data_IF_907359105195
#
_entry.id   IF_907359105195
#
_cell.length_a   1.000
_cell.length_b   1.000
_cell.length_c   1.000
_cell.angle_alpha   90.00
_cell.angle_beta   90.00
_cell.angle_gamma   90.00
#
_symmetry.space_group_name_H-M   'P 1'
#
loop_
_entity.id
_entity.type
_entity.pdbx_description
1 polymer ?
#
# COMPACT_ATOMS: atom_id res chain seq x y z
N UNK A 1 11.03 -8.23 -3.14
CA UNK A 1 10.57 -8.52 -4.85
C UNK A 1 9.31 -8.00 -4.66
N UNK A 2 8.82 -7.09 -5.70
CA UNK A 2 7.19 -6.90 -5.80
C UNK A 2 6.55 -7.59 -7.05
N UNK A 3 5.39 -7.91 -6.52
CA UNK A 3 4.63 -8.78 -7.41
C UNK A 3 2.71 -8.31 -7.26
N UNK A 4 2.43 -7.92 -8.39
CA UNK A 4 0.94 -8.25 -8.24
C UNK A 4 0.16 -9.44 -8.15
N UNK A 5 -0.99 -9.22 -7.27
CA UNK A 5 -1.48 -10.58 -6.68
C UNK A 5 -3.29 -10.50 -7.06
N UNK A 6 -4.19 -11.21 -6.33
CA UNK A 6 -5.49 -11.21 -6.11
C UNK A 6 -5.54 -11.21 -5.18
N UNK A 7 -6.72 -10.57 -4.29
CA UNK A 7 -6.97 -10.34 -2.94
C UNK A 7 -7.21 -11.74 -2.58
N UNK A 8 -7.51 -13.12 -2.81
CA UNK A 8 -7.91 -14.22 -2.71
C UNK A 8 -6.24 -14.69 -2.30
N UNK A 9 -4.70 -14.04 -2.74
CA UNK A 9 -3.76 -14.99 -2.55
C UNK A 9 -3.40 -13.61 -1.32
N UNK A 10 -3.79 -13.01 -0.42
CA UNK A 10 -3.93 -12.17 0.87
C UNK A 10 -4.04 -12.82 1.91
N UNK A 11 -3.32 -12.77 3.39
CA UNK A 11 -3.92 -12.92 4.44
C UNK A 11 -5.38 -12.84 4.70
N UNK A 12 -6.12 -14.16 5.11
CA UNK A 12 -7.45 -14.24 5.53
C UNK A 12 -7.82 -12.89 5.95
N UNK A 13 -7.12 -12.31 7.33
CA UNK A 13 -7.44 -11.12 8.11
C UNK A 13 -7.60 -9.72 7.27
N UNK A 14 -6.89 -9.39 6.54
CA UNK A 14 -6.69 -8.50 4.90
C UNK A 14 -7.93 -8.38 4.06
N UNK A 15 -7.95 -10.02 3.44
CA UNK A 15 -9.31 -10.18 2.77
C UNK A 15 -10.74 -10.19 3.69
N UNK A 16 -10.90 -10.46 4.82
CA UNK A 16 -12.63 -10.05 5.17
C UNK A 16 -12.15 -8.67 5.47
N UNK A 17 -11.49 -7.63 5.81
CA UNK A 17 -11.47 -6.23 6.32
C UNK A 17 -11.66 -5.78 4.81
N UNK A 18 -10.86 -5.74 3.61
CA UNK A 18 -11.80 -5.21 2.40
C UNK A 18 -12.88 -5.73 2.24
N UNK A 19 -13.10 -6.82 2.05
CA UNK A 19 -14.80 -7.35 1.61
C UNK A 19 -15.50 -6.81 2.60
N UNK A 20 -15.45 -6.33 4.11
CA UNK A 20 -16.54 -5.48 4.92
C UNK A 20 -16.39 -4.00 4.18
N UNK A 21 -15.07 -3.55 3.94
CA UNK A 21 -15.15 -2.27 3.71
C UNK A 21 -15.87 -2.16 2.02
N UNK A 22 -15.74 -3.19 1.18
CA UNK A 22 -16.58 -2.46 0.16
C UNK A 22 -17.82 -2.93 0.17
N UNK A 23 -18.32 -3.86 0.68
CA UNK A 23 -19.81 -4.25 1.34
C UNK A 23 -20.29 -2.52 2.14
N UNK A 24 -19.75 -2.09 2.96
CA UNK A 24 -20.28 -0.76 3.14
C UNK A 24 -19.80 0.04 2.49
N UNK A 25 -18.96 0.57 1.71
CA UNK A 25 -18.95 1.33 0.89
C UNK A 25 -19.09 1.07 -0.51
N UNK A 26 -20.40 1.96 -0.73
CA UNK A 26 -21.11 1.25 -1.83
C UNK A 26 -20.50 1.85 -2.94
N UNK A 27 -20.23 1.36 -4.20
CA UNK A 27 -19.26 1.56 -5.64
C UNK A 27 -17.61 1.52 -5.30
N UNK A 28 -17.47 1.33 -4.14
CA UNK A 28 -16.12 0.82 -4.12
C UNK A 28 -15.31 0.01 -4.65
N UNK A 29 -13.99 0.24 -5.00
CA UNK A 29 -13.63 -1.26 -6.05
C UNK A 29 -12.32 -1.31 -5.79
N UNK A 30 -11.75 -2.65 -5.97
CA UNK A 30 -10.28 -2.76 -5.68
C UNK A 30 -9.22 -2.66 -7.19
N UNK A 31 -8.74 -1.90 -7.12
CA UNK A 31 -7.89 -1.26 -8.14
C UNK A 31 -7.16 -2.23 -8.35
N UNK A 32 -5.62 -2.27 -7.66
CA UNK A 32 -4.63 -3.41 -7.46
C UNK A 32 -4.46 -3.96 -6.06
N UNK A 33 -3.79 -5.28 -6.21
CA UNK A 33 -3.27 -5.97 -4.86
C UNK A 33 -1.87 -6.23 -4.67
N UNK A 34 -0.77 -6.11 -3.91
CA UNK A 34 0.55 -5.79 -4.78
C UNK A 34 0.83 -6.68 -3.14
N UNK A 35 2.16 -7.47 -3.35
CA UNK A 35 3.19 -8.67 -2.70
C UNK A 35 4.52 -7.98 -2.41
N UNK A 36 4.83 -7.66 -1.53
CA UNK A 36 6.06 -7.31 -1.67
C UNK A 36 6.85 -8.34 -0.58
N UNK A 37 7.86 -9.44 -1.17
CA UNK A 37 8.69 -9.97 -0.03
C UNK A 37 9.84 -9.96 0.17
N UNK A 38 10.79 -9.31 1.10
CA UNK A 38 11.61 -8.84 1.83
C UNK A 38 12.76 -10.17 2.42
N UNK A 39 13.85 -9.75 2.94
CA UNK A 39 14.32 -10.55 3.69
C UNK A 39 15.33 -9.41 4.86
N UNK A 40 14.63 -8.81 5.64
CA UNK A 40 15.25 -7.63 6.34
C UNK A 40 16.04 -8.01 7.02
N UNK A 41 16.69 -8.96 7.28
CA UNK A 41 18.29 -9.72 8.05
C UNK A 41 19.34 -9.89 7.41
N UNK A 42 20.07 -9.53 7.71
CA UNK A 42 21.47 -10.40 7.06
C UNK A 42 21.61 -11.71 6.55
N UNK A 43 21.62 -12.46 7.10
CA UNK A 43 21.51 -13.56 7.17
C UNK A 43 20.32 -14.45 6.67
N UNK A 44 18.94 -13.73 6.27
CA UNK A 44 18.44 -13.94 5.12
C UNK A 44 17.28 -15.32 5.90
N UNK A 45 17.37 -15.64 7.37
CA UNK A 45 16.35 -16.21 7.90
C UNK A 45 14.89 -16.42 8.29
N UNK A 46 14.86 -14.97 8.08
CA UNK A 46 13.29 -14.27 8.50
C UNK A 46 13.16 -13.99 6.39
N UNK A 47 11.75 -14.42 6.33
CA UNK A 47 11.19 -13.88 5.05
C UNK A 47 9.67 -12.70 5.76
N UNK A 48 9.55 -11.54 5.41
CA UNK A 48 8.71 -10.72 5.35
C UNK A 48 8.00 -10.60 4.22
N UNK A 49 6.40 -10.56 3.98
CA UNK A 49 5.58 -10.45 2.91
C UNK A 49 4.99 -9.23 3.37
N UNK A 50 4.54 -8.77 2.52
CA UNK A 50 4.13 -7.06 2.69
C UNK A 50 2.94 -7.45 1.64
N UNK A 51 1.52 -7.15 2.00
CA UNK A 51 0.34 -7.38 1.10
C UNK A 51 0.06 -5.41 1.14
N UNK A 52 -0.68 -5.16 0.15
CA UNK A 52 -1.16 -4.03 0.07
C UNK A 52 -1.96 -4.27 -1.09
N UNK A 53 -3.56 -3.75 -0.28
CA UNK A 53 -4.96 -3.68 -1.32
C UNK A 53 -5.36 -2.14 -1.34
N UNK A 54 -4.96 -1.19 -3.11
CA UNK A 54 -5.51 -0.18 -3.28
C UNK A 54 -6.76 -0.39 -3.54
N UNK A 55 -7.91 0.42 -3.04
CA UNK A 55 -9.18 0.58 -3.33
C UNK A 55 -9.46 2.16 -3.71
N UNK A 56 -10.28 1.99 -4.50
CA UNK A 56 -11.20 3.82 -4.48
C UNK A 56 -12.49 4.04 -4.26
N UNK A 57 -13.31 4.95 -4.02
CA UNK A 57 -14.76 5.14 -3.54
C UNK A 57 -14.72 6.57 -4.77
N UNK A 58 -15.34 6.52 -5.82
CA UNK A 58 -15.26 7.88 -6.64
C UNK A 58 -13.62 8.60 -6.33
N UNK A 59 -13.82 9.76 -5.17
CA UNK A 59 -12.42 10.45 -5.69
C UNK A 59 -11.66 10.20 -4.19
N UNK A 60 -11.90 8.96 -3.41
CA UNK A 60 -11.22 8.62 -1.99
C UNK A 60 -10.59 7.13 -2.47
N UNK A 61 -9.27 7.56 -2.42
CA UNK A 61 -8.26 6.05 -2.61
C UNK A 61 -7.90 5.70 -1.07
N UNK A 62 -7.47 4.33 -1.09
CA UNK A 62 -7.17 3.67 0.02
C UNK A 62 -6.05 2.81 -0.14
N UNK A 63 -5.58 2.57 1.16
CA UNK A 63 -4.61 1.43 0.84
C UNK A 63 -4.68 0.46 2.20
N UNK A 64 -4.98 -0.73 2.42
CA UNK A 64 -5.05 -1.53 3.42
C UNK A 64 -3.53 -2.39 3.56
N UNK A 65 -3.14 -2.40 4.19
CA UNK A 65 -1.51 -3.19 4.29
C UNK A 65 -1.51 -3.84 5.81
N UNK A 66 -0.77 -5.57 5.58
CA UNK A 66 -0.72 -6.05 6.38
C UNK A 66 0.89 -6.56 6.13
N UNK A 67 1.95 -6.66 7.13
CA UNK A 67 2.95 -7.36 7.17
C UNK A 67 2.71 -8.90 7.86
N UNK A 68 3.31 -10.04 6.88
CA UNK A 68 3.42 -11.68 7.82
C UNK A 68 4.70 -12.03 7.45
N UNK A 69 5.45 -12.45 8.72
CA UNK A 69 7.25 -13.06 8.54
C UNK A 69 6.69 -15.00 8.31
N UNK A 70 8.04 -15.31 8.06
CA UNK A 70 8.24 -16.45 7.61
C UNK A 70 8.23 -17.38 9.19
N UNK A 71 8.51 -16.46 10.15
CA UNK A 71 8.32 -16.57 12.09
C UNK A 71 6.94 -16.47 12.38
N UNK A 72 5.93 -16.92 12.47
CA UNK A 72 4.54 -16.20 13.33
C UNK A 72 5.25 -15.39 15.07
N UNK A 73 5.67 -15.60 15.56
CA UNK A 73 6.29 -14.92 16.53
C UNK A 73 6.97 -13.51 16.39
N UNK A 74 6.82 -13.47 14.97
CA UNK A 74 7.60 -12.08 14.58
C UNK A 74 6.89 -11.41 13.65
N UNK A 75 5.41 -11.72 13.53
CA UNK A 75 4.22 -11.26 12.40
C UNK A 75 3.52 -10.43 13.30
N UNK A 76 3.54 -9.24 13.35
CA UNK A 76 2.66 -8.16 13.02
C UNK A 76 1.64 -7.88 12.40
N UNK A 77 0.28 -9.06 12.51
CA UNK A 77 -0.79 -8.86 11.76
C UNK A 77 -2.07 -7.93 12.05
N UNK A 78 -1.45 -6.40 12.17
CA UNK A 78 -2.12 -5.69 12.14
C UNK A 78 -2.54 -4.88 11.03
N UNK A 79 -3.32 -4.60 10.99
CA UNK A 79 -4.30 -4.16 9.16
C UNK A 79 -3.87 -2.63 9.88
N UNK A 80 -2.74 -2.04 8.66
CA UNK A 80 -2.88 -0.69 8.82
C UNK A 80 -3.30 -0.40 7.69
N UNK A 81 -4.42 1.17 7.61
CA UNK A 81 -5.39 1.80 6.50
C UNK A 81 -5.04 3.37 6.19
N UNK A 82 -4.52 3.45 4.98
CA UNK A 82 -4.39 4.94 4.82
C UNK A 82 -4.92 5.35 3.76
N UNK A 83 -5.79 6.31 4.12
CA UNK A 83 -6.15 6.62 2.66
C UNK A 83 -6.02 8.41 2.43
N UNK A 84 -6.62 8.51 1.11
CA UNK A 84 -6.59 10.13 0.53
C UNK A 84 -7.20 10.33 -0.64
N UNK A 85 -7.70 12.06 -0.68
CA UNK A 85 -8.86 11.99 -1.44
C UNK A 85 -7.90 12.67 -3.14
N UNK A 86 -8.12 12.40 -4.37
CA UNK A 86 -7.84 12.49 -5.66
C UNK A 86 -7.26 13.79 -5.12
N UNK A 87 -8.10 15.04 -4.99
CA UNK A 87 -7.55 16.45 -5.02
C UNK A 87 -6.48 16.72 -4.34
N UNK A 88 -6.35 15.79 -3.03
CA UNK A 88 -4.87 16.12 -3.03
C UNK A 88 -3.44 15.49 -2.64
N UNK A 89 -4.03 14.35 -3.72
CA UNK A 89 -2.96 13.83 -4.72
C UNK A 89 -2.41 14.49 -5.88
N UNK A 90 -3.07 15.40 -6.40
CA UNK A 90 -2.87 16.20 -7.17
C UNK A 90 -2.01 17.25 -7.04
N UNK A 91 -2.36 18.13 -5.35
CA UNK A 91 -1.62 18.75 -4.73
C UNK A 91 -0.23 18.24 -4.70
N UNK A 92 -0.61 17.21 -4.22
CA UNK A 92 1.04 16.98 -3.63
C UNK A 92 1.91 16.53 -4.92
N UNK A 93 1.34 16.01 -6.06
CA UNK A 93 2.46 15.95 -7.43
C UNK A 93 2.58 16.83 -7.98
N UNK A 94 1.62 18.28 -7.75
CA UNK A 94 2.44 19.16 -8.54
C UNK A 94 3.24 20.05 -7.02
N UNK A 95 3.17 19.89 -6.09
CA UNK A 95 3.96 20.20 -5.45
C UNK A 95 5.70 19.55 -5.09
N UNK A 96 5.70 18.83 -5.35
CA UNK A 96 7.14 17.60 -5.95
C UNK A 96 7.24 18.38 -6.92
N UNK A 97 6.53 18.15 -8.25
CA UNK A 97 7.19 18.86 -9.50
C UNK A 97 7.59 19.84 -8.87
N UNK A 98 7.10 21.21 -8.67
CA UNK A 98 7.86 22.35 -7.85
C UNK A 98 9.40 21.98 -7.54
N UNK A 99 9.49 21.23 -6.52
CA UNK A 99 10.75 21.09 -6.06
C UNK A 99 11.63 20.72 -6.54
N UNK A 100 11.44 19.81 -7.74
CA UNK A 100 11.73 18.77 -8.46
C UNK A 100 12.55 19.87 -9.66
N UNK A 101 11.92 21.05 -10.28
CA UNK A 101 12.42 22.69 -10.50
C UNK A 101 12.59 23.17 -9.81
N UNK A 102 12.85 23.41 -8.63
CA UNK A 102 13.46 24.38 -7.89
C UNK A 102 14.44 24.03 -7.53
N UNK A 103 15.06 22.50 -7.10
CA UNK A 103 16.75 22.20 -6.89
C UNK A 103 16.97 22.27 -8.23
N UNK A 104 16.86 22.41 -9.61
CA UNK A 104 17.18 21.97 -10.85
C UNK A 104 18.18 23.14 -11.15
N UNK A 105 17.41 24.59 -10.90
CA UNK A 105 17.65 26.25 -10.84
C UNK A 105 18.86 26.44 -10.03
N UNK A 106 18.87 25.76 -8.54
CA UNK A 106 20.16 26.13 -7.48
C UNK A 106 21.79 25.41 -7.83
N UNK A 107 21.20 24.54 -9.11
CA UNK A 107 22.26 23.42 -9.13
C UNK A 107 23.11 24.24 -10.60
N UNK A 108 22.16 25.15 -11.08
CA UNK A 108 23.03 25.79 -12.49
C UNK A 108 23.03 27.20 -12.45
N UNK A 109 23.31 27.71 -11.17
CA UNK A 109 24.66 28.93 -10.88
C UNK A 109 25.47 28.68 -10.15
#
# INVERSE_FOLDING_TARGET
MKRFIELQDCPEKLQDTVNKYLEQCKGAEVITVQRWSDTPYADKTITRDRFLVFTENINYYSVFQIAVCSKPEWSDEEISVSGMLAAKIIELVKHSEFLKYGVMRELSM
#
